data_IF_281878424527
#
_entry.id   IF_281878424527
#
_cell.length_a   1.000
_cell.length_b   1.000
_cell.length_c   1.000
_cell.angle_alpha   90.00
_cell.angle_beta   90.00
_cell.angle_gamma   90.00
#
_symmetry.space_group_name_H-M   'P 1'
#
loop_
_entity.id
_entity.type
_entity.pdbx_description
1 polymer ?
#
# COMPACT_ATOMS: atom_id res chain seq x y z
N UNK A 1 -25.96 8.10 -0.33
CA UNK A 1 -24.80 8.30 -0.95
C UNK A 1 -24.72 9.83 -0.07
N UNK A 2 -23.98 10.56 0.10
CA UNK A 2 -23.54 11.83 0.42
C UNK A 2 -23.02 12.12 -0.65
N UNK A 3 -24.24 13.55 -0.69
CA UNK A 3 -23.95 14.29 -2.20
C UNK A 3 -22.85 15.81 -1.46
N UNK A 4 -21.99 16.04 -2.71
CA UNK A 4 -21.48 17.85 -2.23
C UNK A 4 -21.76 18.37 -3.06
N UNK A 5 -22.10 18.92 -3.01
CA UNK A 5 -22.73 20.32 -3.84
C UNK A 5 -21.80 21.86 -3.83
N UNK A 6 -21.23 22.45 -4.87
CA UNK A 6 -20.34 23.17 -4.78
C UNK A 6 -21.05 24.46 -5.25
N UNK A 7 -21.38 25.15 -4.92
CA UNK A 7 -22.23 26.52 -5.52
C UNK A 7 -20.94 27.52 -5.60
N UNK A 8 -21.52 28.20 -6.60
CA UNK A 8 -20.72 29.34 -7.16
C UNK A 8 -18.81 29.25 -7.67
N UNK A 9 -18.97 27.93 -8.26
CA UNK A 9 -17.72 27.53 -8.93
C UNK A 9 -18.05 28.57 -10.21
N UNK A 10 -16.48 29.34 -10.28
CA UNK A 10 -16.53 30.41 -11.60
C UNK A 10 -16.29 29.81 -12.92
N UNK A 11 -16.94 30.70 -13.81
CA UNK A 11 -16.88 29.62 -15.26
C UNK A 11 -15.40 28.87 -15.92
N UNK A 12 -14.43 29.47 -15.79
CA UNK A 12 -12.85 29.62 -15.59
C UNK A 12 -12.34 28.04 -14.91
N UNK A 13 -12.92 27.62 -13.87
CA UNK A 13 -12.56 26.59 -12.79
C UNK A 13 -13.60 25.86 -13.65
N UNK A 14 -14.80 25.63 -13.82
CA UNK A 14 -15.92 24.30 -14.54
C UNK A 14 -15.08 24.03 -15.71
N UNK A 15 -14.91 25.21 -16.56
CA UNK A 15 -13.82 25.07 -18.28
C UNK A 15 -13.00 24.28 -17.53
N UNK A 16 -11.71 24.35 -17.36
CA UNK A 16 -11.01 24.08 -16.47
C UNK A 16 -11.01 22.52 -16.07
N UNK A 17 -11.88 22.13 -15.34
CA UNK A 17 -12.61 20.55 -14.98
C UNK A 17 -13.13 19.99 -16.23
N UNK A 18 -13.79 20.40 -16.92
CA UNK A 18 -14.26 19.38 -18.08
C UNK A 18 -12.77 19.19 -19.15
N UNK A 19 -12.43 20.21 -19.38
CA UNK A 19 -11.22 19.83 -20.05
C UNK A 19 -10.51 18.52 -19.50
N UNK A 20 -10.16 18.86 -18.28
CA UNK A 20 -9.28 17.67 -17.53
C UNK A 20 -10.49 16.42 -17.46
N UNK A 21 -11.47 16.06 -17.45
CA UNK A 21 -12.12 15.33 -17.01
C UNK A 21 -12.32 14.21 -18.76
N UNK A 22 -12.29 15.10 -19.72
CA UNK A 22 -12.30 14.98 -21.17
C UNK A 22 -10.95 14.14 -21.37
N UNK A 23 -10.13 14.97 -21.46
CA UNK A 23 -8.85 14.32 -20.84
C UNK A 23 -8.65 12.87 -20.67
N UNK A 24 -9.02 13.02 -19.57
CA UNK A 24 -9.11 11.50 -19.15
C UNK A 24 -10.04 10.55 -19.29
N UNK A 25 -10.76 10.52 -20.07
CA UNK A 25 -11.94 10.00 -20.30
C UNK A 25 -13.15 9.56 -19.62
N UNK A 26 -13.08 10.87 -18.63
CA UNK A 26 -14.14 10.53 -17.50
C UNK A 26 -15.37 11.78 -17.36
N UNK A 27 -16.28 11.25 -16.53
CA UNK A 27 -17.02 12.42 -16.16
C UNK A 27 -16.86 13.72 -15.40
N UNK A 28 -17.12 14.63 -15.96
CA UNK A 28 -16.85 15.78 -14.41
C UNK A 28 -16.85 15.65 -13.36
N UNK A 29 -18.09 14.73 -12.61
CA UNK A 29 -18.35 14.17 -11.29
C UNK A 29 -17.08 13.18 -11.13
N UNK A 30 -16.61 12.50 -11.67
CA UNK A 30 -15.61 11.36 -11.53
C UNK A 30 -14.43 12.65 -11.74
N UNK A 31 -14.31 13.16 -12.55
CA UNK A 31 -12.78 13.78 -12.11
C UNK A 31 -12.71 14.95 -11.22
N UNK A 32 -13.94 15.45 -10.75
CA UNK A 32 -14.27 16.20 -9.56
C UNK A 32 -13.62 15.60 -8.30
N UNK A 33 -14.08 14.34 -8.20
CA UNK A 33 -14.25 13.36 -7.30
C UNK A 33 -12.66 12.64 -6.82
N UNK A 34 -12.09 12.86 -8.07
CA UNK A 34 -10.22 12.04 -8.28
C UNK A 34 -9.46 13.26 -7.85
N UNK A 35 -10.14 14.40 -8.37
CA UNK A 35 -8.97 15.53 -7.89
C UNK A 35 -8.92 16.17 -6.43
N UNK A 36 -10.43 15.80 -5.52
CA UNK A 36 -10.57 15.82 -4.55
C UNK A 36 -10.66 15.03 -3.05
N UNK A 37 -10.64 13.63 -3.91
CA UNK A 37 -9.60 12.76 -3.08
C UNK A 37 -7.90 12.59 -3.08
N UNK A 38 -7.37 12.91 -4.41
CA UNK A 38 -6.11 12.66 -4.39
C UNK A 38 -5.55 14.24 -3.37
N UNK A 39 -6.69 15.23 -3.32
CA UNK A 39 -6.03 16.24 -2.34
C UNK A 39 -6.40 15.88 -0.74
N UNK A 40 -7.43 15.47 -0.84
CA UNK A 40 -7.45 14.91 0.65
C UNK A 40 -6.50 14.22 0.97
N UNK A 41 -6.12 13.33 0.51
CA UNK A 41 -5.40 12.26 0.66
C UNK A 41 -3.71 12.51 0.97
N UNK A 42 -3.48 13.72 -0.24
CA UNK A 42 -2.07 14.12 0.12
C UNK A 42 -2.04 14.87 1.29
N UNK A 43 -3.15 15.96 1.86
CA UNK A 43 -3.10 16.09 3.45
C UNK A 43 -3.64 15.30 4.28
N UNK A 44 -3.81 14.58 4.09
CA UNK A 44 -3.97 13.28 4.93
C UNK A 44 -2.65 12.46 5.42
N UNK A 45 -1.49 12.52 4.50
CA UNK A 45 -0.84 11.72 4.27
C UNK A 45 -0.39 10.14 3.70
N UNK A 46 -1.60 9.83 3.11
CA UNK A 46 -1.90 8.64 2.80
C UNK A 46 -2.04 8.54 1.53
N UNK A 47 -1.04 7.38 1.29
CA UNK A 47 -0.43 7.07 -0.04
C UNK A 47 -2.11 6.29 -0.92
N UNK A 48 -2.26 6.14 -2.24
CA UNK A 48 -3.78 5.83 -2.37
C UNK A 48 -3.25 5.78 -4.31
N UNK A 49 -4.19 5.22 -4.85
CA UNK A 49 -4.15 4.87 -6.44
C UNK A 49 -2.78 4.96 -7.23
N UNK A 50 -2.50 5.34 -7.78
CA UNK A 50 -1.18 4.88 -8.52
C UNK A 50 -0.07 5.72 -7.83
N UNK A 51 0.13 6.37 -6.56
CA UNK A 51 0.90 5.92 -5.71
C UNK A 51 1.09 5.23 -4.85
N UNK A 52 -0.15 4.80 -4.40
CA UNK A 52 -0.38 3.36 -3.79
C UNK A 52 0.72 2.16 -4.41
N UNK A 53 -0.19 1.92 -5.61
CA UNK A 53 0.84 1.17 -6.60
C UNK A 53 2.21 1.11 -7.08
N UNK A 54 2.42 2.77 -7.03
CA UNK A 54 4.13 2.59 -7.33
C UNK A 54 5.31 2.54 -5.72
N UNK A 55 4.50 2.62 -4.90
CA UNK A 55 4.59 2.71 -3.33
C UNK A 55 4.62 0.94 -3.34
N UNK A 56 3.73 0.21 -3.57
CA UNK A 56 3.98 -1.16 -3.60
C UNK A 56 5.14 -2.06 -4.48
N UNK A 57 5.01 -1.37 -5.94
CA UNK A 57 5.91 -1.71 -6.33
C UNK A 57 7.78 -1.53 -6.35
N UNK A 58 7.10 -0.50 -5.47
CA UNK A 58 8.94 0.03 -4.59
C UNK A 58 9.17 -1.09 -3.62
N UNK A 59 8.11 -1.35 -2.94
CA UNK A 59 8.59 -2.54 -1.41
C UNK A 59 9.19 -3.86 -2.25
N UNK A 60 8.01 -4.75 -3.23
CA UNK A 60 8.42 -5.44 -3.78
C UNK A 60 10.13 -5.78 -4.59
N UNK A 61 10.06 -4.46 -5.55
CA UNK A 61 11.26 -4.68 -6.10
C UNK A 61 12.82 -4.90 -4.14
N UNK A 62 12.57 -3.60 -3.81
CA UNK A 62 13.59 -3.77 -2.59
C UNK A 62 14.20 -5.35 -1.91
N UNK A 63 12.78 -6.33 -1.95
CA UNK A 63 12.83 -7.25 -1.51
C UNK A 63 13.99 -8.65 -1.96
N UNK A 64 12.92 -8.01 -3.59
CA UNK A 64 13.50 -8.85 -4.87
C UNK A 64 14.88 -8.42 -4.95
N UNK A 65 15.20 -7.56 -4.66
CA UNK A 65 16.91 -7.50 -4.70
C UNK A 65 18.22 -7.85 -3.39
N UNK A 66 17.11 -8.22 -2.98
CA UNK A 66 17.72 -9.21 -1.76
C UNK A 66 17.16 -10.64 -1.61
N UNK A 67 16.07 -10.92 -1.95
CA UNK A 67 15.63 -12.59 -2.20
C UNK A 67 14.52 -12.49 -3.19
N UNK A 68 15.14 -12.66 -3.99
CA UNK A 68 14.58 -12.49 -5.30
C UNK A 68 13.55 -13.85 -5.56
N UNK A 69 13.20 -14.91 -4.70
CA UNK A 69 12.38 -15.85 -4.75
C UNK A 69 11.05 -15.91 -4.06
N UNK A 70 11.19 -14.48 -2.78
CA UNK A 70 10.37 -14.29 -2.34
C UNK A 70 8.95 -13.80 -2.77
N UNK A 71 8.04 -14.48 -1.63
CA UNK A 71 6.80 -14.27 -2.35
C UNK A 71 6.32 -12.69 -1.36
N UNK A 72 5.34 -11.88 -1.67
CA UNK A 72 5.17 -10.81 -0.87
C UNK A 72 3.31 -10.57 -0.90
N UNK A 73 3.35 -10.66 0.49
CA UNK A 73 1.22 -9.99 0.57
C UNK A 73 1.68 -8.68 1.22
N UNK A 74 0.73 -7.43 1.30
CA UNK A 74 0.29 -6.22 1.93
C UNK A 74 -0.84 -7.12 3.02
N UNK A 75 -0.65 -6.83 4.23
CA UNK A 75 -1.90 -7.19 4.98
C UNK A 75 -2.00 -5.80 6.29
N UNK A 76 -2.99 -5.67 6.73
CA UNK A 76 -3.25 -4.94 7.71
C UNK A 76 -4.07 -3.89 7.34
N UNK A 77 -4.15 -2.72 7.67
CA UNK A 77 -4.94 -1.24 7.61
C UNK A 77 -5.06 -1.15 5.93
N UNK A 78 -3.95 -1.02 5.89
CA UNK A 78 -3.96 -0.40 4.15
C UNK A 78 -4.48 -1.81 2.97
N UNK A 79 -4.33 -2.86 3.49
CA UNK A 79 -5.50 -3.98 2.65
C UNK A 79 -6.75 -3.83 3.06
N UNK A 80 -7.02 -3.63 3.70
CA UNK A 80 -8.21 -3.64 4.42
C UNK A 80 -9.36 -2.29 3.93
N UNK A 81 -8.41 -1.56 3.79
CA UNK A 81 -8.68 0.10 3.20
C UNK A 81 -9.01 1.05 4.42
N UNK A 82 -8.67 0.55 5.41
CA UNK A 82 -8.93 1.25 6.67
C UNK A 82 -7.57 2.38 7.14
N UNK A 83 -6.85 2.59 6.86
CA UNK A 83 -5.80 2.63 7.23
C UNK A 83 -5.42 4.23 7.11
N UNK A 84 -5.26 4.70 8.23
CA UNK A 84 -4.35 6.30 8.74
C UNK A 84 -3.05 7.36 8.29
N UNK A 85 -3.03 8.39 8.28
CA UNK A 85 -1.84 8.92 8.22
C UNK A 85 -0.48 8.12 9.01
N UNK A 86 -0.96 7.88 9.86
CA UNK A 86 -0.15 7.38 11.04
C UNK A 86 0.25 5.64 10.91
N UNK A 87 -0.50 5.25 9.83
CA UNK A 87 -0.35 3.39 9.86
C UNK A 87 0.55 3.19 9.05
N UNK A 88 1.16 2.03 9.20
CA UNK A 88 2.30 1.40 9.01
C UNK A 88 2.10 0.26 7.85
N UNK A 89 2.74 0.12 6.92
CA UNK A 89 2.57 -0.63 5.82
C UNK A 89 2.97 -1.91 6.16
N UNK A 90 2.20 -3.02 6.47
CA UNK A 90 1.84 -4.29 7.00
C UNK A 90 2.46 -4.75 5.89
N UNK A 91 3.44 -5.47 5.77
CA UNK A 91 4.07 -6.45 4.97
C UNK A 91 4.49 -7.67 4.94
N UNK A 92 3.75 -9.04 4.23
CA UNK A 92 4.89 -10.36 5.11
C UNK A 92 5.34 -11.20 3.52
N UNK A 93 6.34 -10.95 4.29
CA UNK A 93 6.97 -11.93 3.14
C UNK A 93 7.40 -13.28 3.33
N UNK A 94 7.58 -14.22 2.32
CA UNK A 94 7.82 -15.87 2.63
C UNK A 94 8.86 -15.96 1.86
N UNK A 95 9.60 -17.00 2.30
CA UNK A 95 10.82 -17.59 1.69
C UNK A 95 10.62 -19.01 1.91
N UNK A 96 11.41 -19.45 0.65
CA UNK A 96 11.32 -20.99 0.45
C UNK A 96 12.21 -21.40 1.34
N UNK A 97 13.66 -20.90 1.24
CA UNK A 97 15.02 -21.19 2.18
C UNK A 97 15.11 -20.89 3.83
N UNK A 98 15.24 -21.36 4.55
CA UNK A 98 15.38 -21.10 6.08
C UNK A 98 16.04 -19.69 6.09
N UNK A 99 15.47 -18.90 6.90
CA UNK A 99 15.90 -17.40 7.04
C UNK A 99 16.53 -17.64 8.05
N UNK A 100 17.64 -17.62 8.44
CA UNK A 100 18.77 -16.99 9.75
C UNK A 100 18.66 -15.29 9.84
N UNK A 101 19.23 -14.97 10.63
CA UNK A 101 19.31 -13.36 11.35
C UNK A 101 20.14 -12.61 10.17
N UNK A 102 20.84 -13.39 9.50
CA UNK A 102 21.79 -11.81 8.49
C UNK A 102 20.78 -11.71 7.52
N UNK A 103 20.00 -13.02 7.04
CA UNK A 103 18.97 -12.68 5.43
C UNK A 103 18.15 -11.52 5.90
N UNK A 104 17.10 -11.77 7.19
CA UNK A 104 16.27 -11.08 7.65
C UNK A 104 16.95 -9.86 8.18
N UNK A 105 18.04 -9.40 9.03
CA UNK A 105 18.43 -8.06 9.16
C UNK A 105 19.02 -7.36 7.45
N UNK A 106 19.85 -7.93 6.63
CA UNK A 106 19.47 -7.34 5.20
C UNK A 106 18.38 -6.82 4.41
N UNK A 107 16.93 -7.96 4.73
CA UNK A 107 16.19 -7.45 3.82
C UNK A 107 15.27 -6.33 4.83
N UNK A 108 15.33 -6.54 6.22
CA UNK A 108 14.91 -5.09 6.93
C UNK A 108 15.86 -3.88 6.74
N UNK A 109 17.17 -4.28 6.44
CA UNK A 109 17.76 -2.80 6.00
C UNK A 109 17.82 -2.08 4.49
N UNK A 110 17.22 -2.81 3.81
CA UNK A 110 16.92 -2.42 2.94
C UNK A 110 15.11 -1.86 2.62
N UNK A 111 14.33 -2.49 3.41
CA UNK A 111 13.20 -1.79 3.23
C UNK A 111 13.09 -0.86 4.44
N UNK A 112 14.22 -0.46 5.01
CA UNK A 112 14.52 0.73 5.89
C UNK A 112 15.39 2.10 4.96
N UNK A 113 15.41 1.08 4.08
CA UNK A 113 16.36 2.20 3.32
C UNK A 113 15.05 3.06 2.29
N UNK A 114 14.27 2.12 2.22
CA UNK A 114 13.31 2.51 1.53
C UNK A 114 11.79 3.82 2.20
N UNK A 115 11.99 3.15 4.00
CA UNK A 115 11.17 4.16 4.12
C UNK A 115 12.11 5.37 4.50
N UNK A 116 13.53 5.43 4.60
CA UNK A 116 13.92 7.17 5.37
C UNK A 116 13.59 7.49 3.18
N UNK A 117 13.44 7.40 2.06
CA UNK A 117 13.77 7.72 0.80
C UNK A 117 12.09 8.22 0.70
N UNK A 118 11.02 7.56 1.12
CA UNK A 118 9.42 7.72 0.85
C UNK A 118 9.30 8.28 1.98
N UNK A 119 9.58 8.49 3.13
CA UNK A 119 8.80 8.70 4.54
C UNK A 119 7.42 7.83 5.00
N UNK A 120 7.42 6.73 4.96
CA UNK A 120 6.29 5.90 5.06
C UNK A 120 7.12 5.15 5.93
N UNK A 121 6.40 4.37 7.16
CA UNK A 121 6.92 3.22 7.77
C UNK A 121 5.90 2.04 7.49
N UNK A 122 7.19 0.87 7.42
CA UNK A 122 7.10 -0.27 6.64
C UNK A 122 7.41 -1.49 7.74
N UNK A 123 5.87 -2.27 8.49
CA UNK A 123 6.41 -3.14 9.86
C UNK A 123 5.93 -4.34 8.25
N UNK A 124 7.89 -5.01 8.56
CA UNK A 124 7.87 -6.53 7.76
C UNK A 124 7.78 -7.95 8.69
N UNK A 125 7.18 -8.68 8.32
CA UNK A 125 6.98 -10.06 8.77
C UNK A 125 7.46 -11.17 7.74
N UNK A 126 8.77 -11.44 8.42
CA UNK A 126 9.36 -12.56 7.36
C UNK A 126 9.12 -13.92 7.83
N UNK A 127 8.99 -15.04 6.99
CA UNK A 127 8.89 -16.13 8.23
C UNK A 127 9.91 -16.99 6.58
N UNK A 128 10.05 -18.13 7.03
CA UNK A 128 10.31 -19.12 6.03
C UNK A 128 8.90 -20.44 5.25
N UNK A 129 8.76 -21.08 4.76
CA UNK A 129 7.37 -21.87 4.77
C UNK A 129 7.17 -22.49 5.14
N UNK A 130 7.96 -23.55 5.48
CA UNK A 130 8.12 -24.33 7.02
C UNK A 130 7.46 -23.89 7.87
N UNK A 131 8.52 -22.64 8.59
CA UNK A 131 7.64 -22.23 9.93
C UNK A 131 6.48 -21.64 9.68
N UNK A 132 5.99 -21.23 8.51
CA UNK A 132 4.84 -20.30 8.67
C UNK A 132 3.47 -21.44 8.56
N UNK A 133 3.60 -22.74 8.11
CA UNK A 133 2.92 -23.65 7.53
C UNK A 133 2.95 -25.26 8.91
N UNK A 134 3.89 -24.68 10.12
CA UNK A 134 4.33 -25.56 10.86
C UNK A 134 3.09 -24.78 11.86
N UNK A 135 2.81 -25.83 13.11
CA UNK A 135 2.37 -25.10 14.16
C UNK A 135 3.28 -24.27 15.42
N UNK A 136 2.63 -23.94 16.34
CA UNK A 136 1.50 -23.49 16.28
C UNK A 136 0.94 -22.51 15.68
N UNK A 137 1.94 -22.01 15.00
CA UNK A 137 2.21 -20.24 13.78
C UNK A 137 0.35 -20.72 12.86
N UNK A 138 0.48 -22.03 12.29
CA UNK A 138 -0.25 -22.32 11.23
C UNK A 138 -2.16 -21.65 11.95
N UNK A 139 -2.04 -21.95 13.32
CA UNK A 139 -3.39 -21.54 13.61
C UNK A 139 -3.70 -20.68 15.07
N UNK A 140 -2.52 -19.60 14.17
CA UNK A 140 -2.47 -18.61 15.33
C UNK A 140 -3.62 -17.22 14.81
N UNK A 141 -3.93 -16.57 15.08
CA UNK A 141 -5.12 -15.59 14.93
C UNK A 141 -3.92 -14.67 14.21
N UNK A 142 -2.63 -14.19 14.18
CA UNK A 142 -2.33 -13.78 13.01
C UNK A 142 -1.75 -14.46 11.94
N UNK A 143 -1.81 -15.38 12.09
CA UNK A 143 -1.81 -16.30 10.24
C UNK A 143 -3.44 -16.25 9.71
N UNK A 144 -4.17 -16.26 10.90
CA UNK A 144 -6.12 -16.57 10.09
C UNK A 144 -5.70 -14.96 9.78
N UNK A 145 -5.61 -13.52 10.68
CA UNK A 145 -6.15 -12.57 9.74
C UNK A 145 -5.13 -12.40 8.44
N UNK A 146 -3.66 -12.54 8.19
CA UNK A 146 -2.94 -12.82 7.28
C UNK A 146 -4.05 -12.83 5.71
N UNK A 147 -4.24 -14.51 6.18
CA UNK A 147 -5.27 -14.78 5.13
C UNK A 147 -6.39 -13.90 4.58
N UNK A 148 -6.98 -13.38 5.40
CA UNK A 148 -8.32 -12.90 5.52
C UNK A 148 -8.03 -11.70 4.89
N UNK A 149 -7.13 -11.18 4.95
CA UNK A 149 -6.82 -9.86 4.70
C UNK A 149 -5.61 -9.21 3.46
N UNK A 150 -4.69 -10.30 3.81
CA UNK A 150 -3.64 -10.31 2.67
C UNK A 150 -3.72 -9.87 1.26
N UNK A 151 -3.19 -9.23 0.65
CA UNK A 151 -3.44 -8.84 -0.79
C UNK A 151 -1.96 -9.25 -1.54
N UNK A 152 -1.68 -10.54 -2.42
CA UNK A 152 -0.83 -10.74 -2.88
C UNK A 152 -0.12 -9.51 -3.95
N UNK A 153 1.22 -9.09 -3.71
CA UNK A 153 1.71 -7.81 -4.75
C UNK A 153 2.84 -9.08 -5.54
#
# INVERSE_FOLDING_TARGET
MPELRVPDLDDDTLSALEAQAEAHGRSLSEEAHAILTQHVERQAGIRTGEARADFLRQIKRAVHEVEPGADLWLFGSYARGDARPESDWDVFVLLDDPVDSDRRNQLRDRLHTLELKEGEAISSRIYNREEWNSEPRRSSSFAQNVRDDAIAL
#
